data_IF_631085003953
#
_entry.id   IF_631085003953
#
_cell.length_a   1.000
_cell.length_b   1.000
_cell.length_c   1.000
_cell.angle_alpha   90.00
_cell.angle_beta   90.00
_cell.angle_gamma   90.00
#
_symmetry.space_group_name_H-M   'P 1'
#
loop_
_entity.id
_entity.type
_entity.pdbx_description
1 polymer ?
#
# COMPACT_ATOMS: atom_id res chain seq x y z
N UNK A 1 1.65 -9.90 10.79
CA UNK A 1 1.51 -8.89 9.56
C UNK A 1 2.06 -7.97 9.56
N UNK A 2 2.86 -7.79 8.18
CA UNK A 2 4.20 -6.85 8.09
C UNK A 2 3.83 -5.10 8.32
N UNK A 3 5.05 -4.49 8.04
CA UNK A 3 4.32 -3.44 7.94
C UNK A 3 3.82 -2.49 6.66
N UNK A 4 3.33 -1.42 6.99
CA UNK A 4 2.86 -0.47 5.36
C UNK A 4 3.92 -0.76 4.90
N UNK A 5 5.51 -0.69 4.97
CA UNK A 5 6.69 -0.30 4.15
C UNK A 5 7.12 -1.68 3.69
N UNK A 6 6.90 -2.93 4.37
CA UNK A 6 6.91 -4.91 3.40
C UNK A 6 5.43 -4.65 2.60
N UNK A 7 4.45 -3.70 2.79
CA UNK A 7 3.08 -4.50 1.94
C UNK A 7 3.64 -3.42 0.93
N UNK A 8 3.70 -2.09 0.66
CA UNK A 8 3.95 -1.27 -0.35
C UNK A 8 5.23 -2.03 -1.31
N UNK A 9 5.76 -2.62 -0.38
CA UNK A 9 6.90 -2.98 -1.19
C UNK A 9 6.65 -3.91 -2.17
N UNK A 10 5.89 -5.23 -1.54
CA UNK A 10 5.19 -6.51 -1.78
C UNK A 10 4.40 -5.69 -3.20
N UNK A 11 3.94 -5.25 -2.60
CA UNK A 11 2.27 -4.81 -3.78
C UNK A 11 3.70 -3.93 -5.43
N UNK A 12 4.14 -3.25 -5.25
CA UNK A 12 4.91 -2.36 -6.40
C UNK A 12 6.37 -3.85 -6.89
N UNK A 13 6.41 -4.73 -6.30
CA UNK A 13 7.09 -5.70 -7.11
C UNK A 13 6.62 -6.20 -7.38
N UNK A 14 5.23 -7.21 -6.95
CA UNK A 14 4.46 -8.06 -7.82
C UNK A 14 3.48 -7.84 -9.14
N UNK A 15 3.58 -5.99 -9.08
CA UNK A 15 3.56 -5.17 -10.49
C UNK A 15 4.92 -4.88 -11.92
N UNK A 16 5.46 -5.17 -10.76
CA UNK A 16 6.84 -5.32 -11.48
C UNK A 16 7.49 -3.64 -11.87
N UNK A 17 6.81 -3.17 -11.05
CA UNK A 17 7.35 -1.44 -11.00
C UNK A 17 8.74 -1.38 -10.05
N UNK A 18 9.48 -0.60 -10.77
CA UNK A 18 10.37 0.86 -10.17
C UNK A 18 10.06 1.73 -8.75
N UNK A 19 11.12 1.94 -8.31
CA UNK A 19 10.83 2.84 -7.44
C UNK A 19 10.20 4.11 -7.67
N UNK A 20 10.92 4.65 -8.82
CA UNK A 20 10.42 5.56 -9.89
C UNK A 20 9.07 5.70 -9.87
N UNK A 21 9.12 4.42 -11.04
CA UNK A 21 7.83 4.39 -11.96
C UNK A 21 6.46 4.55 -10.93
N UNK A 22 6.37 3.84 -9.61
CA UNK A 22 5.43 3.70 -8.47
C UNK A 22 5.37 5.31 -7.98
N UNK A 23 6.35 6.36 -7.82
CA UNK A 23 6.83 7.38 -7.32
C UNK A 23 5.67 8.63 -8.37
N UNK A 24 6.28 8.36 -9.48
CA UNK A 24 5.44 9.03 -10.80
C UNK A 24 4.13 8.58 -11.28
N UNK A 25 3.56 7.33 -10.76
CA UNK A 25 2.12 7.21 -11.04
C UNK A 25 0.95 7.80 -9.80
N UNK A 26 2.20 8.29 -8.72
CA UNK A 26 1.50 8.38 -7.42
C UNK A 26 1.50 10.36 -7.26
N UNK A 27 2.25 10.70 -8.22
CA UNK A 27 2.59 12.25 -8.24
C UNK A 27 3.26 12.71 -7.26
N UNK A 28 4.46 11.64 -6.61
CA UNK A 28 5.37 11.79 -5.36
C UNK A 28 6.50 11.70 -5.80
N UNK A 29 7.85 11.96 -5.29
CA UNK A 29 9.34 11.72 -5.37
C UNK A 29 9.70 10.29 -5.21
N UNK A 30 10.15 10.00 -5.94
CA UNK A 30 10.99 8.53 -5.31
C UNK A 30 11.51 8.35 -4.06
N UNK A 31 12.50 9.72 -3.79
CA UNK A 31 12.77 9.31 -2.31
C UNK A 31 11.85 9.15 -1.37
N UNK A 32 10.69 10.25 -1.45
CA UNK A 32 9.29 10.20 -0.39
C UNK A 32 9.07 8.34 -0.53
N UNK A 33 9.20 8.07 -1.74
CA UNK A 33 8.87 6.67 -1.93
C UNK A 33 9.60 5.78 -1.14
N UNK A 34 11.20 6.10 -1.32
CA UNK A 34 12.19 5.10 -0.53
C UNK A 34 11.63 5.17 1.03
N UNK A 35 11.67 6.54 1.28
CA UNK A 35 11.92 6.81 3.07
C UNK A 35 9.81 6.11 3.26
N UNK A 36 9.29 5.49 2.58
CA UNK A 36 8.32 4.94 3.28
C UNK A 36 8.22 3.45 3.22
N UNK A 37 9.45 3.02 2.17
CA UNK A 37 9.68 1.42 1.70
C UNK A 37 11.12 1.37 3.17
N UNK A 38 11.74 1.89 3.53
CA UNK A 38 12.72 1.72 4.58
C UNK A 38 11.83 2.41 6.19
N UNK A 39 10.81 2.47 6.17
CA UNK A 39 9.99 2.34 7.25
C UNK A 39 10.14 3.37 7.96
N UNK A 40 10.89 4.78 7.55
CA UNK A 40 10.96 6.18 8.64
C UNK A 40 9.56 6.87 8.23
N UNK A 41 9.14 6.96 7.16
CA UNK A 41 7.54 7.30 6.72
C UNK A 41 6.51 6.21 7.23
N UNK A 42 5.82 6.18 8.06
CA UNK A 42 4.66 5.13 8.78
C UNK A 42 3.12 5.22 8.10
N UNK A 43 3.02 7.07 7.90
CA UNK A 43 1.69 7.47 7.16
C UNK A 43 1.88 8.31 6.71
N UNK A 44 2.16 7.54 4.55
CA UNK A 44 2.24 8.60 3.56
C UNK A 44 1.49 9.28 3.36
N UNK A 45 1.35 10.77 2.80
CA UNK A 45 0.41 11.72 2.79
C UNK A 45 -0.43 11.53 1.61
N UNK A 46 0.19 10.47 0.67
CA UNK A 46 -0.58 10.24 -0.68
C UNK A 46 -0.76 8.67 -0.20
N UNK A 47 -1.42 8.15 0.54
CA UNK A 47 -1.93 6.83 1.05
C UNK A 47 -3.14 6.16 0.07
N UNK A 48 -3.74 7.19 -0.16
CA UNK A 48 -5.10 6.95 -0.86
C UNK A 48 -4.53 6.86 -2.32
N UNK A 49 -3.89 7.83 -3.20
CA UNK A 49 -3.12 7.25 -4.27
C UNK A 49 -2.37 6.50 -4.61
N UNK A 50 -1.63 5.94 -3.70
CA UNK A 50 -0.88 4.59 -3.44
C UNK A 50 -1.55 3.69 -3.16
N UNK A 51 -2.66 3.41 -2.43
CA UNK A 51 -3.84 2.65 -2.81
C UNK A 51 -4.24 2.53 -4.18
N UNK A 52 -4.30 3.16 -4.57
CA UNK A 52 -5.17 3.43 -6.18
C UNK A 52 -4.23 2.48 -7.14
N UNK A 53 -3.13 3.39 -7.39
CA UNK A 53 -1.38 3.05 -8.13
C UNK A 53 -1.66 1.44 -7.88
N UNK A 54 -1.78 1.07 -6.54
CA UNK A 54 -1.36 -0.24 -6.46
C UNK A 54 -2.57 -1.26 -6.15
N UNK A 55 -3.66 -0.94 -6.83
CA UNK A 55 -4.72 -1.72 -6.59
C UNK A 55 -5.39 -2.58 -5.63
N UNK A 56 -5.04 -1.64 -4.21
CA UNK A 56 -5.56 -2.46 -3.16
C UNK A 56 -6.26 -1.43 -2.32
N UNK A 57 -7.14 -1.98 -1.23
CA UNK A 57 -7.02 -1.17 -0.15
C UNK A 57 -6.75 -0.01 0.47
N UNK A 58 -6.66 0.92 0.87
CA UNK A 58 -5.88 2.17 1.62
C UNK A 58 -5.90 1.67 3.08
N UNK A 59 -6.77 1.08 3.74
CA UNK A 59 -6.78 0.80 5.36
C UNK A 59 -6.33 -0.84 5.31
N UNK A 60 -6.31 -1.20 4.69
CA UNK A 60 -4.94 -2.82 4.46
C UNK A 60 -3.88 -1.83 4.20
N UNK A 61 -3.37 -1.41 3.46
CA UNK A 61 -1.94 -0.41 2.77
C UNK A 61 -1.89 -0.07 4.27
N UNK A 62 -2.74 1.00 4.76
CA UNK A 62 -1.82 1.44 6.32
C UNK A 62 -1.53 0.54 7.61
N UNK A 63 -2.76 -0.51 7.82
CA UNK A 63 -3.09 -1.47 9.14
C UNK A 63 -2.37 -3.00 8.82
N UNK A 64 -2.70 -3.59 7.58
CA UNK A 64 -2.48 -4.27 7.30
C UNK A 64 -3.71 -5.52 7.61
N UNK A 65 -4.98 -4.86 7.94
CA UNK A 65 -6.05 -5.65 8.12
C UNK A 65 -7.16 -5.01 6.94
N UNK A 66 -7.78 -6.25 6.38
CA UNK A 66 -8.70 -6.19 5.25
C UNK A 66 -9.94 -5.41 6.18
N UNK A 67 -10.57 -4.75 5.89
CA UNK A 67 -12.07 -4.51 6.38
C UNK A 67 -12.88 -5.33 5.97
N UNK A 68 -12.63 -6.72 5.72
CA UNK A 68 -13.96 -7.69 5.38
C UNK A 68 -14.15 -8.25 6.87
N UNK A 69 -15.20 -7.13 6.76
CA UNK A 69 -16.41 -7.56 7.89
C UNK A 69 -16.78 -9.02 7.13
N UNK A 70 -16.46 -9.93 7.67
CA UNK A 70 -17.02 -11.27 7.38
C UNK A 70 -18.56 -10.79 7.51
N UNK A 71 -19.09 -10.85 6.06
CA UNK A 71 -20.44 -11.07 5.62
C UNK A 71 -20.69 -12.56 5.70
N UNK A 72 -21.40 -12.94 6.59
CA UNK A 72 -22.33 -14.20 6.92
C UNK A 72 -22.71 -15.14 5.52
N UNK A 73 -23.06 -16.64 5.81
CA UNK A 73 -23.87 -17.25 5.35
C UNK A 73 -23.76 -18.72 6.22
N UNK A 74 -24.20 -18.95 7.33
CA UNK A 74 -24.68 -20.33 7.69
C UNK A 74 -26.05 -20.16 7.89
N UNK A 75 -26.70 -19.96 6.84
CA UNK A 75 -28.39 -20.61 6.64
C UNK A 75 -28.31 -22.11 6.05
N UNK A 76 -28.89 -22.79 6.74
CA UNK A 76 -29.35 -23.86 7.71
C UNK A 76 -29.21 -24.58 8.76
#
# INVERSE_FOLDING_TARGET
MGSISQRLKNKREELNLSQAQLADLVGMTQQSLQAIEAGITKRPRYLIELSTALGCDPYWLLHGESTETKSNGNDV
#
